data_IF_862295042248
#
_entry.id   IF_862295042248
#
_cell.length_a   1.000
_cell.length_b   1.000
_cell.length_c   1.000
_cell.angle_alpha   90.00
_cell.angle_beta   90.00
_cell.angle_gamma   90.00
#
_symmetry.space_group_name_H-M   'P 1'
#
loop_
_entity.id
_entity.type
_entity.pdbx_description
1 polymer ?
#
# COMPACT_ATOMS: atom_id res chain seq x y z
N UNK A 1 3.52 21.27 1.60
CA UNK A 1 4.09 21.11 0.48
C UNK A 1 3.84 20.03 -0.04
N UNK A 2 2.86 20.41 -1.41
CA UNK A 2 2.32 19.01 -2.11
C UNK A 2 2.98 18.66 -3.24
N UNK A 3 4.23 17.71 -2.75
CA UNK A 3 5.39 17.28 -3.75
C UNK A 3 4.66 15.99 -4.76
N UNK A 4 3.80 16.21 -5.52
CA UNK A 4 3.26 15.72 -6.33
C UNK A 4 3.72 14.85 -7.31
N UNK A 5 4.82 14.23 -6.99
CA UNK A 5 5.58 13.07 -7.93
C UNK A 5 4.93 12.36 -8.88
N UNK A 6 4.61 12.85 -10.29
CA UNK A 6 3.49 11.87 -11.24
C UNK A 6 4.41 12.06 -12.49
N UNK A 7 4.97 10.47 -13.23
CA UNK A 7 5.82 11.04 -13.97
C UNK A 7 6.25 9.26 -14.73
N UNK A 8 5.46 8.98 -15.54
CA UNK A 8 5.39 7.56 -15.94
C UNK A 8 6.73 7.93 -16.38
N UNK A 9 8.00 6.55 -16.50
CA UNK A 9 8.93 6.27 -16.73
C UNK A 9 10.00 6.97 -15.35
N UNK A 10 9.88 7.22 -14.46
CA UNK A 10 11.06 7.52 -13.62
C UNK A 10 11.95 6.29 -13.09
N UNK A 11 12.95 5.95 -12.80
CA UNK A 11 13.81 5.00 -12.41
C UNK A 11 14.23 5.08 -11.17
N UNK A 12 14.42 4.27 -10.20
CA UNK A 12 15.10 4.29 -9.20
C UNK A 12 16.37 5.40 -9.02
N UNK A 13 16.79 5.63 -10.20
CA UNK A 13 18.02 6.38 -9.98
C UNK A 13 18.14 7.72 -10.29
N UNK A 14 16.72 8.32 -10.96
CA UNK A 14 16.27 9.53 -11.05
C UNK A 14 14.91 10.05 -9.76
N UNK A 15 14.30 8.72 -9.25
CA UNK A 15 13.96 9.09 -8.39
C UNK A 15 14.63 9.40 -6.60
N UNK A 16 15.80 8.79 -6.63
CA UNK A 16 16.30 8.57 -5.35
C UNK A 16 16.72 10.24 -4.47
N UNK A 17 17.58 10.63 -5.40
CA UNK A 17 18.06 11.92 -5.49
C UNK A 17 16.95 13.44 -5.17
N UNK A 18 15.63 13.19 -5.61
CA UNK A 18 14.41 13.82 -5.50
C UNK A 18 14.06 13.73 -3.91
N UNK A 19 13.76 12.58 -3.49
CA UNK A 19 13.66 11.92 -2.00
C UNK A 19 14.43 12.56 -1.05
N UNK A 20 16.30 12.20 -1.62
CA UNK A 20 17.10 12.99 -0.60
C UNK A 20 16.99 14.41 -0.31
N UNK A 21 16.67 14.82 -1.75
CA UNK A 21 16.63 16.33 -1.58
C UNK A 21 15.67 16.99 -0.74
N UNK A 22 14.67 16.68 -0.64
CA UNK A 22 13.42 17.16 -0.36
C UNK A 22 13.17 17.20 1.24
N UNK A 23 13.63 18.18 1.88
CA UNK A 23 13.82 18.49 3.27
C UNK A 23 12.60 18.96 4.25
N UNK A 24 12.01 18.83 3.23
CA UNK A 24 10.02 19.31 4.32
C UNK A 24 9.39 18.00 4.78
N UNK A 25 9.93 17.27 3.86
CA UNK A 25 8.71 15.80 3.95
C UNK A 25 8.11 15.75 3.08
N UNK A 26 8.02 14.80 2.43
CA UNK A 26 6.42 14.52 1.05
C UNK A 26 5.49 13.86 1.79
N UNK A 27 4.33 14.52 1.41
CA UNK A 27 2.86 14.03 2.13
C UNK A 27 2.07 13.23 0.91
N UNK A 28 2.09 13.68 -0.15
CA UNK A 28 1.49 12.80 -1.22
C UNK A 28 2.22 12.90 -2.41
N UNK A 29 2.30 10.99 -2.50
CA UNK A 29 3.64 10.77 -3.47
C UNK A 29 2.75 9.68 -4.60
N UNK A 30 2.72 9.77 -5.81
CA UNK A 30 1.88 8.73 -7.14
C UNK A 30 2.94 9.02 -7.87
N UNK A 31 3.04 7.24 -7.69
CA UNK A 31 3.93 6.72 -8.53
C UNK A 31 3.21 5.79 -9.31
N UNK A 32 2.16 5.86 -9.95
CA UNK A 32 1.75 4.60 -10.99
C UNK A 32 1.84 4.38 -11.97
N UNK A 33 1.90 3.08 -12.39
CA UNK A 33 2.25 2.94 -13.48
C UNK A 33 3.66 2.92 -13.51
N UNK A 34 4.66 2.75 -12.57
CA UNK A 34 6.30 2.87 -12.63
C UNK A 34 6.86 1.65 -12.25
N UNK A 35 7.01 1.54 -14.01
CA UNK A 35 7.53 -0.19 -13.69
C UNK A 35 8.96 -0.04 -13.77
N UNK A 36 9.29 0.22 -14.11
CA UNK A 36 11.08 0.54 -12.93
C UNK A 36 11.64 0.86 -11.88
N UNK A 37 10.35 1.06 -10.93
CA UNK A 37 11.05 1.09 -9.86
C UNK A 37 11.07 -0.24 -9.25
N UNK A 38 11.45 -0.66 -7.84
CA UNK A 38 11.50 -1.67 -7.54
C UNK A 38 11.78 -1.52 -5.81
N UNK A 39 11.25 -2.64 -5.26
CA UNK A 39 11.49 -2.38 -4.10
C UNK A 39 12.29 -1.28 -2.67
N UNK A 40 13.39 -1.49 -3.23
CA UNK A 40 14.67 -0.49 -2.85
C UNK A 40 14.35 1.22 -3.03
N UNK A 41 13.48 1.41 -3.78
CA UNK A 41 13.08 2.91 -3.77
C UNK A 41 11.91 3.11 -2.76
N UNK A 42 10.80 2.02 -2.31
CA UNK A 42 9.96 2.50 -1.19
C UNK A 42 10.73 2.42 -0.12
N UNK A 43 11.54 1.30 -0.01
CA UNK A 43 12.23 1.56 1.56
C UNK A 43 12.55 2.81 1.76
N UNK A 44 13.44 3.63 0.83
CA UNK A 44 13.99 4.79 0.85
C UNK A 44 12.74 6.01 1.20
N UNK A 45 12.42 6.55 0.19
CA UNK A 45 10.95 6.51 0.74
C UNK A 45 10.26 6.74 1.74
N UNK A 46 10.29 5.83 2.17
CA UNK A 46 9.43 5.42 3.30
C UNK A 46 10.30 5.47 4.49
N UNK A 47 11.46 5.57 4.80
CA UNK A 47 12.81 5.70 5.51
C UNK A 47 13.14 7.38 5.87
N UNK A 48 12.95 8.18 4.27
CA UNK A 48 13.44 9.52 4.28
C UNK A 48 11.98 10.28 4.88
N UNK A 49 10.68 10.07 4.65
CA UNK A 49 9.55 10.64 4.33
C UNK A 49 8.26 10.29 5.35
N UNK A 50 8.65 9.11 6.28
CA UNK A 50 7.35 7.68 6.79
C UNK A 50 6.71 8.50 7.62
N UNK A 51 7.72 10.04 8.56
CA UNK A 51 6.88 10.05 9.30
C UNK A 51 5.86 11.80 8.91
N UNK A 52 5.60 12.07 7.19
CA UNK A 52 5.13 12.92 6.80
C UNK A 52 3.94 12.56 5.83
N UNK A 53 4.52 11.18 5.09
CA UNK A 53 3.46 10.42 4.07
C UNK A 53 2.53 10.36 4.64
N UNK A 54 1.12 10.77 4.07
CA UNK A 54 -0.24 10.97 4.31
C UNK A 54 -0.85 9.64 3.34
N UNK A 55 -0.29 9.64 1.85
CA UNK A 55 -0.88 8.92 0.77
C UNK A 55 0.55 8.53 -0.14
N UNK A 56 0.25 7.53 -0.55
CA UNK A 56 1.29 6.81 -1.28
C UNK A 56 0.67 5.74 -2.53
N UNK A 57 0.58 6.03 -3.59
CA UNK A 57 -0.22 4.72 -4.53
C UNK A 57 0.96 4.37 -5.58
N UNK A 58 1.08 3.50 -5.20
CA UNK A 58 2.02 2.33 -6.14
C UNK A 58 1.03 1.68 -7.46
N UNK A 59 -0.09 1.85 -8.14
CA UNK A 59 -0.92 1.13 -8.83
C UNK A 59 -0.06 0.78 -9.85
N UNK A 60 0.36 -0.57 -10.01
CA UNK A 60 0.71 -1.41 -11.31
C UNK A 60 2.24 -0.91 -11.60
N UNK A 61 2.80 -0.42 -10.17
CA UNK A 61 4.19 -0.85 -9.74
C UNK A 61 4.07 -2.83 -9.61
N UNK A 62 4.06 -3.22 -10.51
CA UNK A 62 4.30 -4.78 -10.51
C UNK A 62 5.22 -5.69 -9.80
N UNK A 63 6.94 -4.66 -10.28
CA UNK A 63 8.15 -5.03 -9.01
C UNK A 63 8.30 -4.51 -7.63
N UNK A 64 7.58 -4.21 -7.05
CA UNK A 64 6.82 -4.08 -5.62
C UNK A 64 6.48 -4.99 -5.10
N UNK A 65 6.65 -5.87 -4.47
CA UNK A 65 6.80 -6.94 -3.74
C UNK A 65 6.37 -7.12 -1.85
N UNK A 66 6.35 -8.13 -2.00
CA UNK A 66 6.22 -7.83 -0.11
C UNK A 66 7.42 -7.50 1.21
N UNK A 67 8.42 -7.39 0.18
CA UNK A 67 10.04 -6.58 0.32
C UNK A 67 9.87 -5.11 1.13
N UNK A 68 8.71 -4.59 0.39
CA UNK A 68 8.36 -3.86 -0.04
C UNK A 68 7.18 -3.21 1.33
N UNK A 69 6.26 -4.25 1.61
CA UNK A 69 5.66 -4.52 3.28
C UNK A 69 6.21 -4.06 3.88
N UNK A 70 7.46 -4.64 4.03
CA UNK A 70 8.60 -4.64 5.63
C UNK A 70 9.34 -3.27 5.95
N UNK A 71 9.26 -2.82 4.58
CA UNK A 71 9.84 -1.16 4.86
C UNK A 71 8.70 -0.27 5.21
N UNK A 72 7.70 -0.41 4.58
CA UNK A 72 6.09 0.11 5.01
C UNK A 72 5.65 -0.11 6.43
N UNK A 73 5.41 -1.00 6.51
CA UNK A 73 5.14 -1.52 8.25
C UNK A 73 6.45 -0.75 9.13
N UNK A 74 7.49 -0.53 8.83
CA UNK A 74 8.64 -0.40 9.90
C UNK A 74 8.51 1.46 10.31
N UNK A 75 8.06 1.84 9.16
CA UNK A 75 8.90 3.47 8.74
C UNK A 75 7.28 4.41 9.04
N UNK A 76 6.34 3.62 8.20
CA UNK A 76 5.18 4.73 8.26
C UNK A 76 4.69 4.67 9.62
N UNK A 77 4.16 6.05 9.90
CA UNK A 77 3.66 6.48 11.08
C UNK A 77 2.81 6.96 11.02
N UNK A 78 2.34 7.70 9.90
CA UNK A 78 1.01 8.77 9.54
C UNK A 78 0.64 8.65 8.22
N UNK A 79 1.23 7.58 7.75
CA UNK A 79 -0.27 6.91 6.15
C UNK A 79 -1.49 6.57 6.75
N UNK A 80 -2.49 7.46 5.88
CA UNK A 80 -4.01 7.24 5.52
C UNK A 80 -4.03 6.51 4.49
N UNK A 81 -3.57 6.57 3.56
CA UNK A 81 -4.01 5.66 2.00
C UNK A 81 -2.87 5.29 1.14
N UNK A 82 -2.87 4.04 1.16
CA UNK A 82 -1.92 2.92 0.50
C UNK A 82 -2.62 2.56 -0.65
N UNK A 83 -2.27 2.27 -1.83
CA UNK A 83 -2.42 1.87 -3.27
C UNK A 83 -1.56 1.33 -3.99
N UNK A 84 -1.79 -0.05 -3.48
CA UNK A 84 -0.67 -1.30 -3.91
C UNK A 84 -1.27 -2.02 -5.27
N UNK A 85 -2.39 -1.40 -5.78
CA UNK A 85 -3.07 -2.10 -6.65
C UNK A 85 -2.15 -3.09 -8.01
N UNK A 86 -2.63 -4.01 -8.19
CA UNK A 86 -1.96 -4.86 -9.75
C UNK A 86 -0.25 -4.73 -9.19
N UNK A 87 0.30 -4.51 -7.77
CA UNK A 87 1.69 -5.34 -7.40
C UNK A 87 1.88 -6.52 -7.37
N UNK A 88 2.81 -7.12 -6.90
CA UNK A 88 3.32 -8.79 -6.67
C UNK A 88 3.04 -8.54 -4.95
N UNK A 89 2.09 -7.94 -4.91
CA UNK A 89 1.59 -8.21 -3.20
C UNK A 89 0.92 -9.83 -2.93
N UNK A 90 1.55 -9.97 -1.78
CA UNK A 90 1.05 -11.57 -1.18
C UNK A 90 0.08 -11.66 -0.09
N UNK A 91 -0.70 -12.82 0.05
CA UNK A 91 -1.11 -13.02 1.90
C UNK A 91 0.09 -12.53 2.47
N UNK A 92 0.93 -12.99 1.70
CA UNK A 92 2.14 -12.71 2.96
C UNK A 92 2.58 -11.16 3.26
N UNK A 93 2.59 -10.56 2.44
CA UNK A 93 2.51 -8.87 2.35
C UNK A 93 1.41 -8.04 2.97
N UNK A 94 0.30 -8.77 3.24
CA UNK A 94 -0.66 -8.46 3.78
C UNK A 94 -0.89 -8.83 5.34
N UNK A 95 0.02 -9.51 5.73
CA UNK A 95 0.30 -10.56 6.77
C UNK A 95 1.60 -9.86 7.82
N UNK A 96 2.44 -9.00 6.97
CA UNK A 96 3.12 -8.05 7.36
C UNK A 96 2.31 -6.63 7.67
N UNK A 97 2.16 -6.09 6.74
CA UNK A 97 1.09 -4.94 7.23
C UNK A 97 0.16 -5.19 8.22
N UNK A 98 -0.63 -5.94 8.42
CA UNK A 98 -1.13 -6.24 10.04
C UNK A 98 -0.38 -6.08 11.47
N UNK A 99 0.56 -6.67 10.70
CA UNK A 99 1.49 -6.64 11.94
C UNK A 99 2.59 -5.35 12.57
N UNK A 100 1.93 -4.14 11.44
CA UNK A 100 2.61 -2.94 11.74
C UNK A 100 1.86 -2.63 12.72
N UNK A 101 2.18 -1.35 13.59
CA UNK A 101 1.58 -0.42 14.57
C UNK A 101 0.96 0.82 13.65
N UNK A 102 0.40 0.38 12.50
CA UNK A 102 -0.06 1.63 11.67
C UNK A 102 -1.32 2.46 12.18
N UNK A 103 -1.39 3.20 13.68
CA UNK A 103 -2.57 3.69 13.74
C UNK A 103 -3.48 4.21 12.80
N UNK A 104 -3.02 4.79 11.88
CA UNK A 104 -3.85 5.77 10.72
C UNK A 104 -4.14 5.67 9.49
N UNK A 105 -3.98 4.34 9.45
CA UNK A 105 -3.87 3.52 7.74
C UNK A 105 -5.55 3.39 7.46
N UNK A 106 -6.06 4.19 6.68
CA UNK A 106 -7.69 4.36 6.52
C UNK A 106 -8.41 3.70 5.37
N UNK A 107 -7.28 3.91 4.24
CA UNK A 107 -7.56 3.52 2.87
C UNK A 107 -6.78 2.33 2.25
N UNK A 108 -7.02 1.08 2.26
CA UNK A 108 -5.87 0.71 1.63
C UNK A 108 -6.73 -0.49 0.03
N UNK A 109 -5.74 0.18 -0.93
CA UNK A 109 -6.33 -0.72 -2.25
C UNK A 109 -5.15 -1.59 -2.61
N UNK A 110 -5.61 -3.00 -2.68
CA UNK A 110 -4.97 -4.23 -3.46
C UNK A 110 -5.58 -4.93 -4.67
N UNK A 111 -6.94 -3.64 -5.37
CA UNK A 111 -7.23 -4.05 -6.37
C UNK A 111 -6.14 -4.86 -7.56
N UNK A 112 -6.70 -6.04 -8.51
CA UNK A 112 -5.80 -6.43 -9.28
C UNK A 112 -4.30 -7.17 -8.41
N UNK A 113 -4.07 -7.36 -7.59
CA UNK A 113 -3.62 -8.34 -6.68
C UNK A 113 -3.83 -9.82 -7.20
N UNK A 114 -3.21 -10.16 -8.05
CA UNK A 114 -3.52 -11.78 -8.28
C UNK A 114 -3.16 -13.27 -7.03
N UNK A 115 -2.07 -12.95 -6.46
CA UNK A 115 -1.67 -13.44 -5.41
C UNK A 115 -2.09 -13.29 -3.56
N UNK A 116 -2.96 -12.62 -4.20
CA UNK A 116 -3.94 -12.27 -2.36
C UNK A 116 -5.63 -13.29 -3.15
N UNK A 117 -5.47 -14.07 -1.44
CA UNK A 117 -6.87 -15.19 -1.40
C UNK A 117 -7.29 -15.26 -0.44
N UNK A 118 -8.53 -15.84 0.03
CA UNK A 118 -9.25 -16.37 1.08
C UNK A 118 -7.95 -16.30 2.57
N UNK A 119 -6.49 -16.75 2.18
CA UNK A 119 -5.78 -16.99 3.47
C UNK A 119 -5.30 -15.59 4.05
N UNK A 120 -6.06 -14.24 3.24
CA UNK A 120 -5.11 -12.52 3.65
C UNK A 120 -6.77 -12.49 4.77
N UNK A 121 -8.07 -13.23 4.86
CA UNK A 121 -9.01 -12.87 5.47
C UNK A 121 -8.51 -12.38 6.77
N UNK A 122 -8.00 -13.45 8.14
CA UNK A 122 -7.72 -12.96 8.93
C UNK A 122 -6.82 -11.64 9.24
N UNK A 123 -5.49 -11.21 7.75
CA UNK A 123 -4.82 -9.93 8.37
C UNK A 123 -5.47 -8.88 7.66
N UNK A 124 -6.63 -9.14 6.74
CA UNK A 124 -7.48 -7.99 6.36
C UNK A 124 -8.58 -7.80 7.76
N UNK A 125 -8.82 -8.66 7.95
CA UNK A 125 -9.78 -8.31 9.31
C UNK A 125 -8.82 -7.62 10.60
N UNK A 126 -7.51 -7.30 10.51
CA UNK A 126 -7.16 -7.40 11.88
C UNK A 126 -6.80 -5.63 11.35
N UNK A 127 -6.68 -5.59 9.60
CA UNK A 127 -5.71 -4.16 9.27
C UNK A 127 -7.54 -3.21 9.55
N UNK A 128 -8.70 -3.71 9.29
CA UNK A 128 -9.81 -2.86 9.23
C UNK A 128 -9.86 -2.24 10.78
N UNK A 129 -9.02 -2.68 11.63
CA UNK A 129 -9.51 -2.07 13.05
C UNK A 129 -9.64 -0.41 13.22
N UNK A 130 -8.89 -0.07 11.57
CA UNK A 130 -8.44 1.29 11.12
C UNK A 130 -8.54 1.65 10.07
N UNK A 131 -9.42 0.31 8.98
CA UNK A 131 -9.87 1.22 7.46
C UNK A 131 -11.26 1.49 7.58
N UNK A 132 -11.70 2.71 6.73
CA UNK A 132 -12.40 3.31 6.65
C UNK A 132 -12.81 2.68 4.96
N UNK A 133 -11.69 2.41 3.87
CA UNK A 133 -12.17 1.81 2.76
C UNK A 133 -10.91 0.84 2.38
N UNK A 134 -11.38 -0.75 1.62
CA UNK A 134 -10.61 -1.21 1.41
C UNK A 134 -11.09 -1.64 -0.16
N UNK A 135 -10.08 -1.66 -0.90
CA UNK A 135 -10.63 -2.01 -2.75
C UNK A 135 -9.96 -3.38 -2.75
N UNK A 136 -10.54 -3.89 -2.91
CA UNK A 136 -10.28 -5.80 -3.31
C UNK A 136 -10.82 -6.38 -4.94
N UNK A 137 -11.11 -5.26 -5.71
CA UNK A 137 -11.65 -5.87 -6.54
C UNK A 137 -10.88 -6.49 -7.72
N UNK A 138 -11.37 -7.49 -8.64
CA UNK A 138 -10.81 -8.28 -9.97
C UNK A 138 -9.67 -8.79 -8.34
N UNK A 139 -9.49 -8.59 -7.08
CA UNK A 139 -8.71 -10.40 -6.67
C UNK A 139 -9.46 -11.67 -6.34
N UNK A 140 -9.33 -12.21 -8.14
CA UNK A 140 -10.39 -13.39 -8.15
C UNK A 140 -10.12 -14.55 -7.05
N UNK A 141 -9.24 -14.70 -6.84
CA UNK A 141 -8.97 -15.32 -5.69
C UNK A 141 -9.33 -15.53 -4.19
N UNK A 142 -10.35 -13.97 -4.40
CA UNK A 142 -11.20 -13.97 -2.90
C UNK A 142 -12.65 -14.89 -3.08
N UNK A 143 -12.85 -15.57 -2.54
CA UNK A 143 -14.30 -16.42 -2.69
C UNK A 143 -15.18 -15.05 -2.11
N UNK A 144 -16.73 -15.57 -2.74
CA UNK A 144 -17.97 -14.89 -1.85
C UNK A 144 -18.14 -14.96 -0.45
N UNK A 145 -17.50 -16.20 -0.19
CA UNK A 145 -17.73 -16.23 1.58
C UNK A 145 -16.82 -15.73 2.19
N UNK A 146 -15.79 -15.28 1.64
CA UNK A 146 -14.28 -14.31 2.10
C UNK A 146 -15.22 -13.08 2.22
N UNK A 147 -15.60 -12.64 0.70
CA UNK A 147 -15.81 -11.65 1.26
C UNK A 147 -17.47 -10.92 2.06
N UNK A 148 -18.35 -12.18 2.48
CA UNK A 148 -19.23 -11.76 3.37
C UNK A 148 -19.20 -11.12 4.50
N UNK A 149 -17.85 -12.81 5.08
CA UNK A 149 -17.20 -12.49 6.13
C UNK A 149 -16.85 -11.13 6.28
N UNK A 150 -15.67 -10.60 5.37
CA UNK A 150 -15.40 -9.29 5.53
C UNK A 150 -16.47 -8.10 5.47
N UNK A 151 -17.45 -8.33 4.65
CA UNK A 151 -18.36 -7.19 5.16
C UNK A 151 -19.25 -6.99 6.21
N UNK A 152 -19.26 -8.58 6.96
CA UNK A 152 -19.87 -8.52 8.33
C UNK A 152 -18.78 -8.01 9.43
N UNK A 153 -17.66 -8.23 8.84
CA UNK A 153 -16.13 -8.14 10.35
C UNK A 153 -16.23 -6.47 10.33
N UNK A 154 -16.17 -5.99 8.88
CA UNK A 154 -15.75 -4.55 8.90
C UNK A 154 -16.65 -3.80 8.72
N UNK A 155 -17.85 -3.71 9.25
CA UNK A 155 -19.15 -2.67 9.36
C UNK A 155 -18.95 -1.47 8.87
N UNK A 156 -17.45 -0.32 9.66
CA UNK A 156 -17.34 0.42 9.30
C UNK A 156 -16.47 0.99 7.91
N UNK A 157 -15.92 -0.06 7.34
CA UNK A 157 -15.25 -0.30 6.19
C UNK A 157 -16.03 0.09 5.19
N UNK A 158 -15.94 0.73 3.79
CA UNK A 158 -16.57 0.76 2.75
C UNK A 158 -15.37 -0.32 1.67
N UNK A 159 -16.21 -1.73 1.34
CA UNK A 159 -15.46 -2.39 0.71
C UNK A 159 -15.65 -2.15 -0.86
N UNK A 160 -15.01 -1.93 -1.48
CA UNK A 160 -14.97 -2.32 -3.18
C UNK A 160 -14.37 -3.62 -3.21
N UNK A 161 -15.45 -4.88 -3.75
CA UNK A 161 -15.23 -5.92 -4.02
C UNK A 161 -15.60 -6.38 -5.73
#
# INVERSE_FOLDING_TARGET
MEATISSLGITNVGLLPLLQNCEAGLVNVNLIGCWNLIANIVSALVKIHGGTLELLNLDGCWKITDASSVAIAKNFIVINDLDVSKCAITNAGIAILSRANQPSLQVLSLSGCSDVSNKSAPFLTKLGQTLLGLNLQNCNSIGSDIMELLVEKLWRCHILA
#
